data_IF_432323826878
#
_entry.id   IF_432323826878
#
_cell.length_a   1.000
_cell.length_b   1.000
_cell.length_c   1.000
_cell.angle_alpha   90.00
_cell.angle_beta   90.00
_cell.angle_gamma   90.00
#
_symmetry.space_group_name_H-M   'P 1'
#
loop_
_entity.id
_entity.type
_entity.pdbx_description
1 polymer ?
#
# COMPACT_ATOMS: atom_id res chain seq x y z
N UNK A 1 -44.55 9.88 0.90
CA UNK A 1 -43.51 10.00 0.40
C UNK A 1 -42.66 10.69 1.48
N UNK A 2 -42.03 9.75 2.25
CA UNK A 2 -41.89 9.99 3.49
C UNK A 2 -40.22 10.60 3.72
N UNK A 3 -39.43 10.61 4.90
CA UNK A 3 -38.48 11.06 5.15
C UNK A 3 -37.48 9.74 5.06
N UNK A 4 -37.48 8.60 4.49
CA UNK A 4 -37.00 7.86 3.89
C UNK A 4 -36.72 8.47 2.38
N UNK A 5 -37.31 9.02 1.72
CA UNK A 5 -37.03 9.81 0.29
C UNK A 5 -36.04 10.91 0.57
N UNK A 6 -36.24 11.83 0.85
CA UNK A 6 -35.63 12.50 1.64
C UNK A 6 -34.22 12.26 1.87
N UNK A 7 -33.95 10.95 3.05
CA UNK A 7 -32.75 10.40 3.37
C UNK A 7 -31.96 9.49 2.62
N UNK A 8 -32.40 8.91 1.38
CA UNK A 8 -32.13 8.57 -0.04
C UNK A 8 -31.35 9.57 -0.95
N UNK A 9 -31.49 10.50 -1.06
CA UNK A 9 -31.35 11.55 -1.64
C UNK A 9 -30.32 11.75 -1.25
N UNK A 10 -30.35 12.73 0.13
CA UNK A 10 -28.99 13.39 1.03
C UNK A 10 -27.61 12.28 0.57
N UNK A 11 -27.87 10.59 0.73
CA UNK A 11 -26.94 9.50 0.79
C UNK A 11 -26.47 10.06 -0.85
N UNK A 12 -27.57 9.54 -1.30
CA UNK A 12 -27.05 9.81 -3.15
C UNK A 12 -25.87 11.17 -3.32
N UNK A 13 -26.92 12.43 -2.92
CA UNK A 13 -25.42 13.94 -3.20
C UNK A 13 -24.59 13.42 -2.55
N UNK A 14 -24.22 12.79 -1.42
CA UNK A 14 -23.38 12.41 -0.89
C UNK A 14 -22.02 11.90 -1.38
N UNK A 15 -22.51 10.63 -2.27
CA UNK A 15 -21.26 9.72 -2.92
C UNK A 15 -21.45 10.51 -4.15
N UNK A 16 -22.45 11.71 -4.91
CA UNK A 16 -22.49 12.24 -6.09
C UNK A 16 -22.96 11.34 -6.72
N UNK A 17 -24.08 10.89 -6.79
CA UNK A 17 -24.70 9.44 -7.76
C UNK A 17 -26.18 9.96 -8.08
N UNK A 18 -26.56 11.32 -7.44
CA UNK A 18 -27.84 11.79 -8.01
C UNK A 18 -28.33 11.82 -9.56
N UNK A 19 -27.04 12.43 -10.42
CA UNK A 19 -27.45 12.36 -12.15
C UNK A 19 -28.18 11.15 -12.23
N UNK A 20 -27.50 9.88 -11.37
CA UNK A 20 -27.31 8.81 -11.94
C UNK A 20 -29.05 7.59 -11.68
N UNK A 21 -29.72 8.52 -10.68
CA UNK A 21 -30.92 8.21 -9.99
C UNK A 21 -31.97 7.08 -10.48
N UNK A 22 -32.08 7.25 -12.07
CA UNK A 22 -33.07 6.93 -12.46
C UNK A 22 -32.54 6.08 -14.02
N UNK A 23 -31.23 5.81 -13.75
CA UNK A 23 -30.50 4.94 -14.51
C UNK A 23 -30.40 3.36 -13.83
N UNK A 24 -30.50 2.15 -14.38
CA UNK A 24 -30.46 0.80 -13.73
C UNK A 24 -28.98 0.99 -13.24
N UNK A 25 -28.30 0.68 -12.56
CA UNK A 25 -27.03 -0.44 -11.83
C UNK A 25 -26.32 -1.00 -12.88
N UNK A 26 -26.95 -2.00 -13.57
CA UNK A 26 -26.04 -2.75 -14.73
C UNK A 26 -25.26 -1.50 -15.92
N UNK A 27 -26.21 -0.51 -15.98
CA UNK A 27 -26.03 0.32 -17.11
C UNK A 27 -24.78 1.37 -16.18
N UNK A 28 -24.36 1.27 -15.06
CA UNK A 28 -23.48 2.34 -14.62
C UNK A 28 -22.10 1.91 -14.85
N UNK A 29 -21.25 2.98 -15.06
CA UNK A 29 -19.55 2.54 -15.25
C UNK A 29 -19.09 1.59 -13.72
N UNK A 30 -18.13 1.29 -13.77
CA UNK A 30 -17.29 0.95 -12.43
C UNK A 30 -17.49 1.78 -11.79
N UNK A 31 -16.95 2.97 -11.68
CA UNK A 31 -17.16 4.01 -10.65
C UNK A 31 -18.34 4.73 -10.21
N UNK A 32 -18.98 4.65 -11.00
CA UNK A 32 -20.52 4.91 -10.80
C UNK A 32 -21.32 3.63 -9.94
N UNK A 33 -20.97 2.35 -10.00
CA UNK A 33 -21.22 1.24 -9.22
C UNK A 33 -20.65 0.76 -7.68
N UNK A 34 -19.56 1.68 -8.32
CA UNK A 34 -18.61 1.67 -6.69
C UNK A 34 -19.04 2.82 -5.93
N UNK A 35 -19.77 4.05 -6.44
CA UNK A 35 -20.14 4.65 -5.52
C UNK A 35 -21.80 4.29 -5.31
N UNK A 36 -22.25 3.22 -5.72
CA UNK A 36 -23.77 3.27 -5.49
C UNK A 36 -23.53 2.00 -3.77
N UNK A 37 -22.33 0.95 -3.80
CA UNK A 37 -21.68 0.39 -3.30
C UNK A 37 -21.53 1.19 -1.68
N UNK A 38 -20.83 2.34 -2.20
CA UNK A 38 -20.64 3.22 -0.89
C UNK A 38 -21.86 3.91 -0.19
N UNK A 39 -22.99 3.91 -1.08
CA UNK A 39 -24.60 4.49 -0.33
C UNK A 39 -25.18 3.56 -0.02
N UNK A 40 -24.92 2.41 -0.37
CA UNK A 40 -25.51 1.35 0.68
C UNK A 40 -25.01 0.72 1.72
N UNK A 41 -23.14 1.29 1.94
CA UNK A 41 -22.74 1.26 3.27
C UNK A 41 -23.02 2.08 4.35
N UNK A 42 -23.31 3.23 3.84
CA UNK A 42 -23.64 4.54 4.48
C UNK A 42 -24.99 4.50 5.06
N UNK A 43 -25.98 3.70 4.60
CA UNK A 43 -27.52 3.64 4.54
C UNK A 43 -27.72 3.23 5.89
N UNK A 44 -28.60 3.71 7.07
CA UNK A 44 -28.53 3.79 8.11
C UNK A 44 -28.10 4.17 9.32
N UNK A 45 -26.82 5.03 8.99
CA UNK A 45 -26.13 5.69 9.33
C UNK A 45 -24.99 4.67 10.59
N UNK A 46 -24.81 3.55 10.26
CA UNK A 46 -23.86 2.71 10.95
C UNK A 46 -22.73 3.35 11.80
N UNK A 47 -22.25 3.14 12.78
CA UNK A 47 -20.47 2.87 13.67
C UNK A 47 -19.54 2.75 12.90
N UNK A 48 -19.70 1.67 11.83
CA UNK A 48 -18.83 1.12 11.49
C UNK A 48 -19.23 0.62 10.41
N UNK A 49 -18.01 1.14 8.83
CA UNK A 49 -18.18 1.10 7.71
C UNK A 49 -17.23 0.53 7.42
N UNK A 50 -17.26 -0.76 6.35
CA UNK A 50 -16.19 -2.05 6.16
C UNK A 50 -16.38 -1.65 4.41
N UNK A 51 -15.03 -1.65 4.03
CA UNK A 51 -15.06 -1.17 2.49
C UNK A 51 -13.85 -1.98 1.73
N UNK A 52 -14.21 -2.77 0.76
CA UNK A 52 -13.23 -4.09 0.29
C UNK A 52 -12.60 -3.33 -0.34
N UNK A 53 -11.59 -3.09 -1.23
CA UNK A 53 -11.04 -2.47 -2.45
C UNK A 53 -11.55 -1.53 -2.71
N UNK A 54 -11.79 -0.25 -2.00
CA UNK A 54 -12.58 1.02 -2.55
C UNK A 54 -12.48 1.47 -3.82
N UNK A 55 -11.48 1.35 -4.01
CA UNK A 55 -10.20 2.35 -5.23
C UNK A 55 -9.93 1.91 -6.31
N UNK A 56 -10.55 -0.05 -6.53
CA UNK A 56 -9.58 -0.82 -7.60
C UNK A 56 -10.45 -0.78 -9.14
N UNK A 57 -9.79 -0.85 -9.81
CA UNK A 57 -10.06 -0.15 -11.48
C UNK A 57 -10.72 1.19 -11.18
N UNK A 58 -10.69 2.05 -10.90
CA UNK A 58 -10.96 3.61 -11.09
C UNK A 58 -9.27 4.10 -11.49
N UNK A 59 -10.09 5.68 -12.17
CA UNK A 59 -9.46 5.98 -12.97
C UNK A 59 -8.43 7.23 -11.95
N UNK A 60 -7.33 7.87 -11.69
CA UNK A 60 -6.91 8.72 -11.00
C UNK A 60 -7.88 9.47 -10.40
N UNK A 61 -8.84 10.54 -11.29
CA UNK A 61 -9.40 11.09 -10.77
C UNK A 61 -10.68 11.01 -9.48
N UNK A 62 -11.11 9.70 -10.09
CA UNK A 62 -12.23 9.10 -9.03
C UNK A 62 -11.54 8.23 -7.56
N UNK A 63 -10.18 8.16 -7.67
CA UNK A 63 -9.84 8.04 -7.04
C UNK A 63 -9.51 8.83 -5.99
N UNK A 64 -8.83 10.02 -6.29
CA UNK A 64 -9.19 11.36 -5.66
C UNK A 64 -10.34 11.81 -5.07
N UNK A 65 -11.38 11.61 -5.39
CA UNK A 65 -12.73 11.95 -4.91
C UNK A 65 -13.68 10.72 -4.35
N UNK A 66 -13.22 9.12 -4.51
CA UNK A 66 -13.65 8.47 -3.62
C UNK A 66 -12.93 8.65 -1.93
N UNK A 67 -11.44 9.34 -1.96
CA UNK A 67 -10.35 9.05 -0.57
C UNK A 67 -11.33 10.20 -0.05
N UNK A 68 -11.32 11.71 -0.87
CA UNK A 68 -12.05 12.73 -0.22
C UNK A 68 -13.36 12.32 1.03
N UNK A 69 -14.09 11.23 0.03
CA UNK A 69 -15.55 10.79 0.40
C UNK A 69 -15.05 9.50 1.89
N UNK A 70 -14.32 9.28 1.87
CA UNK A 70 -13.86 8.32 3.07
C UNK A 70 -13.22 9.04 4.34
N UNK A 71 -12.37 10.40 3.65
CA UNK A 71 -11.66 11.64 4.52
C UNK A 71 -13.18 11.76 5.40
N UNK A 72 -14.25 12.20 4.47
CA UNK A 72 -15.35 13.26 5.02
C UNK A 72 -16.25 12.15 6.24
N UNK A 73 -16.27 10.21 5.47
CA UNK A 73 -17.02 9.43 6.19
C UNK A 73 -16.35 9.08 8.08
N UNK A 74 -15.06 9.31 7.53
CA UNK A 74 -14.56 8.78 9.15
C UNK A 74 -14.69 9.89 10.34
N UNK A 75 -14.87 11.11 9.79
CA UNK A 75 -15.43 12.43 10.91
C UNK A 75 -16.26 12.01 11.59
N UNK A 76 -17.42 10.84 11.17
CA UNK A 76 -18.66 10.53 11.83
C UNK A 76 -18.92 9.04 12.18
N UNK A 77 -17.64 7.78 11.65
CA UNK A 77 -17.92 7.02 11.29
C UNK A 77 -16.68 6.13 11.68
N UNK A 78 -16.21 5.09 12.36
CA UNK A 78 -15.26 4.03 12.27
C UNK A 78 -15.47 3.19 10.53
N UNK A 79 -14.16 3.71 10.02
CA UNK A 79 -14.21 3.34 8.59
C UNK A 79 -12.91 2.16 8.91
N UNK A 80 -13.34 0.95 8.16
CA UNK A 80 -12.19 -0.18 8.02
C UNK A 80 -12.45 -0.15 6.73
N UNK A 81 -10.54 -0.10 5.88
CA UNK A 81 -11.05 -0.50 4.35
C UNK A 81 -9.92 -1.40 4.37
N UNK A 82 -10.31 -2.48 3.39
CA UNK A 82 -8.78 -2.98 2.78
C UNK A 82 -8.11 -2.08 1.36
N UNK A 83 -6.97 -2.67 1.24
CA UNK A 83 -6.01 -2.45 -0.59
C UNK A 83 -4.88 -3.13 0.09
N UNK A 84 -3.95 -3.03 -1.41
CA UNK A 84 -3.12 -3.82 -1.64
C UNK A 84 -2.61 -2.81 -2.12
N UNK A 85 -2.80 -1.04 -1.72
CA UNK A 85 -1.51 -0.10 -2.31
C UNK A 85 -1.50 0.69 -1.35
N UNK A 86 0.25 0.90 -0.56
CA UNK A 86 0.49 1.41 0.65
C UNK A 86 0.39 3.02 0.54
N UNK A 87 0.13 3.31 -0.80
CA UNK A 87 0.44 5.02 -0.57
C UNK A 87 -1.19 5.63 -0.91
N UNK A 88 -2.53 4.29 -0.97
CA UNK A 88 -3.74 5.50 -0.97
C UNK A 88 -4.10 4.76 0.49
N UNK A 89 -3.48 3.86 1.66
CA UNK A 89 -3.87 3.30 2.65
C UNK A 89 -3.32 4.60 3.01
N UNK A 90 -1.94 5.19 2.91
CA UNK A 90 -1.10 5.95 3.72
C UNK A 90 -1.96 7.53 3.41
N UNK A 91 -2.71 7.54 2.53
CA UNK A 91 -3.85 9.25 2.04
C UNK A 91 -4.65 8.81 2.57
N UNK A 92 -5.24 7.93 3.44
CA UNK A 92 -6.93 8.25 4.38
C UNK A 92 -7.05 7.63 5.25
N UNK A 93 -6.34 6.66 5.94
CA UNK A 93 -5.83 6.05 7.28
C UNK A 93 -5.07 6.57 8.05
N UNK A 94 -5.45 6.51 9.61
CA UNK A 94 -4.85 6.72 10.89
C UNK A 94 -4.21 6.14 11.30
N UNK A 95 -4.09 4.53 10.92
CA UNK A 95 -4.21 3.42 11.38
C UNK A 95 -3.90 1.96 10.71
N UNK A 96 -2.79 1.45 10.50
CA UNK A 96 -2.90 -0.03 9.60
C UNK A 96 -2.88 -1.24 10.19
N UNK A 97 -3.11 -2.33 9.43
CA UNK A 97 -2.39 -3.51 9.60
C UNK A 97 -2.74 -3.84 8.73
N UNK A 98 -1.07 -4.61 9.06
CA UNK A 98 -0.19 -5.19 7.77
C UNK A 98 -0.74 -7.10 7.81
N UNK A 99 -1.79 -7.40 7.25
CA UNK A 99 -2.00 -9.04 7.32
C UNK A 99 -0.94 -10.05 6.22
N UNK A 100 -0.22 -10.81 6.56
CA UNK A 100 0.27 -11.63 5.74
C UNK A 100 0.13 -13.05 6.00
N UNK A 101 -0.30 -14.25 5.09
CA UNK A 101 -0.87 -15.41 5.23
C UNK A 101 -1.42 -15.51 6.02
N UNK A 102 -2.72 -14.84 6.88
CA UNK A 102 -3.32 -15.08 7.45
C UNK A 102 -3.02 -14.48 9.01
N UNK A 103 -1.96 -14.18 9.00
CA UNK A 103 -1.36 -13.60 10.34
C UNK A 103 -1.09 -11.89 10.80
N UNK A 104 -1.32 -11.22 11.29
CA UNK A 104 -0.68 -9.62 11.79
C UNK A 104 0.66 -9.71 11.68
N UNK A 105 1.14 -9.31 10.65
CA UNK A 105 2.81 -9.40 10.21
C UNK A 105 3.33 -7.46 11.10
N UNK A 106 2.36 -6.41 10.82
CA UNK A 106 2.72 -5.29 11.74
C UNK A 106 1.62 -4.56 11.99
N UNK A 107 1.41 -3.44 12.63
CA UNK A 107 0.65 -2.48 13.23
C UNK A 107 1.27 -1.76 13.61
N UNK A 108 0.87 -0.01 13.00
CA UNK A 108 0.85 1.14 13.09
C UNK A 108 0.43 2.44 12.53
N UNK A 109 0.82 3.13 13.14
CA UNK A 109 0.60 4.89 12.18
C UNK A 109 1.28 4.48 10.70
N UNK A 110 0.83 5.20 9.44
CA UNK A 110 1.52 4.97 8.16
C UNK A 110 2.74 5.54 8.13
N UNK A 111 2.61 6.54 9.11
CA UNK A 111 4.25 7.33 9.09
C UNK A 111 5.36 6.23 9.54
N UNK A 112 5.14 5.65 10.80
CA UNK A 112 5.94 4.48 11.54
C UNK A 112 6.07 3.48 10.69
N UNK A 113 5.20 2.81 10.09
CA UNK A 113 5.46 1.65 9.15
C UNK A 113 6.38 1.88 7.63
N UNK A 114 6.15 3.35 7.20
CA UNK A 114 6.72 4.18 5.90
C UNK A 114 8.15 4.04 6.84
N UNK A 115 8.47 4.35 8.03
CA UNK A 115 9.88 4.66 8.69
C UNK A 115 10.61 3.16 8.78
N UNK A 116 9.80 2.07 9.03
CA UNK A 116 10.46 1.12 9.41
C UNK A 116 10.57 0.46 7.82
N UNK A 117 9.91 0.95 6.79
CA UNK A 117 10.31 0.38 5.14
C UNK A 117 11.12 1.14 4.97
N UNK A 118 11.54 2.34 4.93
CA UNK A 118 12.70 2.74 4.74
C UNK A 118 13.62 2.83 5.29
N UNK A 119 13.75 2.05 7.01
CA UNK A 119 14.75 2.02 7.82
C UNK A 119 15.83 0.75 7.59
N UNK A 120 14.99 -0.20 6.41
CA UNK A 120 16.28 -1.24 5.95
C UNK A 120 16.03 -0.89 4.33
N UNK A 121 17.05 0.17 4.24
CA UNK A 121 17.97 0.16 2.66
C UNK A 121 18.63 -1.18 2.44
N UNK A 122 18.09 -2.20 2.11
CA UNK A 122 18.62 -3.92 1.76
C UNK A 122 18.35 -3.82 -0.03
N UNK A 123 19.76 -3.75 -0.15
CA UNK A 123 20.23 -3.72 -1.22
C UNK A 123 20.19 -5.52 -1.65
N UNK A 124 19.47 -5.78 -2.78
CA UNK A 124 19.16 -7.19 -2.96
C UNK A 124 19.82 -7.13 -4.32
N UNK A 125 20.94 -8.58 -4.75
CA UNK A 125 21.93 -8.39 -5.81
C UNK A 125 21.88 -9.84 -5.94
N UNK A 126 22.14 -10.27 -7.18
CA UNK A 126 22.92 -11.74 -7.83
C UNK A 126 24.36 -11.93 -8.19
N UNK A 127 25.26 -11.97 -7.40
CA UNK A 127 27.13 -12.10 -7.53
C UNK A 127 27.61 -13.35 -8.51
N UNK A 128 27.97 -13.24 -9.10
CA UNK A 128 28.60 -14.86 -9.55
C UNK A 128 30.34 -14.23 -8.91
N UNK A 129 30.77 -15.31 -8.09
CA UNK A 129 32.13 -15.08 -7.65
C UNK A 129 32.04 -16.21 -6.32
N UNK A 130 33.30 -16.20 -5.76
CA UNK A 130 34.00 -16.93 -4.33
C UNK A 130 33.19 -16.13 -2.90
N UNK A 131 32.21 -17.11 -2.09
CA UNK A 131 31.44 -16.45 -1.43
C UNK A 131 32.05 -15.54 -0.34
N UNK A 132 33.87 -15.89 0.33
CA UNK A 132 34.60 -15.39 0.75
C UNK A 132 34.62 -14.05 0.42
N UNK A 133 34.96 -13.40 -0.83
CA UNK A 133 35.57 -12.45 -1.25
C UNK A 133 34.28 -12.09 -1.31
N UNK A 134 33.61 -12.33 -1.97
CA UNK A 134 31.96 -11.45 -2.00
C UNK A 134 31.80 -10.70 -0.72
N UNK A 135 31.42 -11.20 0.33
CA UNK A 135 31.36 -11.18 1.79
C UNK A 135 32.64 -10.17 2.36
N UNK A 136 33.60 -10.21 1.99
CA UNK A 136 34.77 -9.30 2.26
C UNK A 136 34.34 -8.06 1.97
N UNK A 137 34.27 -8.04 0.57
CA UNK A 137 34.37 -6.88 -0.21
C UNK A 137 33.18 -6.21 0.22
N UNK A 138 31.97 -6.66 0.43
CA UNK A 138 30.87 -5.97 0.81
C UNK A 138 30.65 -5.51 2.73
N UNK A 139 31.39 -6.35 3.21
CA UNK A 139 31.15 -6.14 4.69
C UNK A 139 32.36 -4.72 4.74
N UNK A 140 33.31 -4.68 4.08
CA UNK A 140 34.16 -3.49 4.24
C UNK A 140 33.59 -1.99 3.45
N UNK A 141 32.42 -2.31 3.11
CA UNK A 141 32.16 -0.70 2.67
C UNK A 141 31.19 0.08 3.89
N UNK A 142 31.63 1.38 4.10
CA UNK A 142 30.98 2.10 4.95
C UNK A 142 29.72 2.23 5.11
N UNK A 143 29.14 1.81 6.16
CA UNK A 143 27.80 1.76 6.89
C UNK A 143 26.63 0.40 6.35
N UNK A 144 27.48 -0.10 5.86
CA UNK A 144 27.02 -1.83 5.64
C UNK A 144 26.45 -2.44 7.04
N UNK A 145 25.44 -2.87 7.52
CA UNK A 145 25.02 -3.32 8.33
C UNK A 145 25.00 -4.51 8.82
N UNK A 146 24.68 -5.36 7.26
CA UNK A 146 24.50 -6.73 7.46
C UNK A 146 24.45 -7.50 5.79
N UNK A 147 25.05 -8.43 5.74
CA UNK A 147 25.63 -8.90 4.11
C UNK A 147 24.81 -10.51 4.39
N UNK A 148 23.79 -11.06 3.95
CA UNK A 148 22.94 -12.25 4.31
C UNK A 148 23.59 -12.72 2.50
N UNK A 149 23.79 -14.12 2.63
CA UNK A 149 24.01 -14.61 1.42
C UNK A 149 23.43 -16.40 0.86
N UNK A 150 22.56 -16.35 0.37
CA UNK A 150 22.19 -17.59 -0.38
C UNK A 150 22.27 -18.11 -1.28
N UNK A 151 22.93 -18.89 -2.19
CA UNK A 151 23.00 -19.65 -2.79
C UNK A 151 21.89 -20.22 -4.06
N UNK A 152 21.70 -19.57 -4.99
CA UNK A 152 21.12 -19.86 -6.66
C UNK A 152 21.45 -21.08 -6.91
N UNK A 153 21.34 -22.33 -6.65
CA UNK A 153 21.41 -23.55 -7.23
C UNK A 153 21.23 -23.86 -8.90
N UNK A 154 20.23 -23.10 -9.28
CA UNK A 154 19.94 -22.97 -10.94
C UNK A 154 20.74 -21.92 -11.20
N UNK A 155 21.52 -20.96 -11.11
CA UNK A 155 21.81 -20.30 -11.78
C UNK A 155 23.82 -20.08 -11.41
N UNK A 156 24.01 -21.15 -10.67
CA UNK A 156 25.23 -20.86 -9.75
C UNK A 156 25.54 -19.88 -9.36
N UNK A 157 25.09 -18.66 -9.03
CA UNK A 157 24.78 -17.10 -8.31
C UNK A 157 24.86 -17.49 -6.90
N UNK A 158 25.16 -16.20 -6.29
CA UNK A 158 24.70 -15.88 -5.15
C UNK A 158 23.53 -14.55 -4.89
N UNK A 159 22.64 -15.10 -4.42
CA UNK A 159 21.77 -13.85 -3.67
C UNK A 159 21.84 -13.35 -2.47
N UNK A 160 22.20 -12.39 -2.51
CA UNK A 160 23.24 -11.50 -1.77
C UNK A 160 21.71 -10.56 -1.36
N UNK A 161 21.87 -10.21 -0.04
CA UNK A 161 21.24 -9.11 0.69
C UNK A 161 22.29 -7.92 1.41
N UNK A 162 22.12 -6.74 1.36
CA UNK A 162 23.23 -6.26 2.05
C UNK A 162 21.93 -5.28 2.83
N UNK A 163 22.12 -4.67 4.31
CA UNK A 163 21.47 -4.06 4.93
C UNK A 163 22.22 -2.82 5.14
N UNK A 164 21.67 -1.63 4.82
CA UNK A 164 22.97 -0.60 5.24
C UNK A 164 21.86 0.28 6.43
N UNK A 165 22.62 1.55 6.84
CA UNK A 165 22.42 2.90 7.79
C UNK A 165 21.16 3.62 6.54
N UNK A 166 20.31 4.14 7.35
CA UNK A 166 19.19 5.29 7.22
C UNK A 166 20.12 6.39 6.24
N UNK A 167 19.76 6.43 5.05
CA UNK A 167 20.12 7.33 3.79
C UNK A 167 21.49 7.39 3.22
N UNK A 168 21.69 5.93 3.37
CA UNK A 168 23.27 5.68 2.65
C UNK A 168 23.06 5.02 1.53
N UNK A 169 23.46 5.31 0.18
CA UNK A 169 22.77 4.55 -0.94
C UNK A 169 24.43 4.27 -1.58
N UNK A 170 24.81 3.10 -1.01
CA UNK A 170 25.95 2.28 -1.14
C UNK A 170 26.19 1.39 -2.64
N UNK A 171 25.16 2.23 -3.35
CA UNK A 171 24.96 1.18 -5.00
C UNK A 171 26.58 1.34 -6.00
N UNK A 172 27.06 2.58 -5.70
CA UNK A 172 28.34 2.78 -6.47
C UNK A 172 29.30 2.36 -5.91
N UNK A 173 29.18 2.28 -4.57
CA UNK A 173 30.55 1.71 -3.96
C UNK A 173 30.23 0.27 -4.25
N UNK A 174 29.20 -0.44 -3.95
CA UNK A 174 29.18 -2.11 -4.74
C UNK A 174 29.83 -2.23 -5.72
N UNK A 175 28.86 -1.41 -6.55
CA UNK A 175 29.58 -1.87 -8.34
C UNK A 175 30.91 -1.94 -8.65
N UNK A 176 31.66 -0.83 -7.75
CA UNK A 176 32.93 -0.53 -7.90
C UNK A 176 34.03 -1.80 -7.14
N UNK A 177 33.55 -1.80 -5.67
CA UNK A 177 33.61 -2.98 -5.14
C UNK A 177 33.98 -4.69 -6.04
N UNK A 178 32.98 -4.53 -6.44
CA UNK A 178 32.31 -5.63 -6.97
C UNK A 178 33.01 -5.89 -8.27
N UNK A 179 33.48 -5.13 -9.56
CA UNK A 179 34.03 -4.91 -10.06
C UNK A 179 35.76 -4.60 -10.27
N UNK A 180 36.24 -5.12 -9.03
CA UNK A 180 37.99 -5.45 -8.60
C UNK A 180 38.07 -6.62 -8.26
N UNK A 181 37.15 -7.73 -8.00
CA UNK A 181 37.02 -9.08 -7.52
C UNK A 181 36.36 -9.99 -8.56
N UNK A 182 36.20 -9.32 -10.05
CA UNK A 182 35.63 -10.31 -11.02
C UNK A 182 37.36 -9.77 -11.94
#
# INVERSE_FOLDING_TARGET
>A
RGLGDVYKRQVMDMVKISDMRNRLIKNLSKGYRQRVGLAEAIMGYPEVIILDEPTVGLDPKQIIEIRTLIKELKKKHTVILSSHILSEVSAVCDYVLIISHGKLVASDTPENLGKLAEGSNTLEMLIKGEKTQIRQALEGIEGVNSVTMEKDEKQNLWSVKVSTEEQNDIREEVFYKMSEIN
#
